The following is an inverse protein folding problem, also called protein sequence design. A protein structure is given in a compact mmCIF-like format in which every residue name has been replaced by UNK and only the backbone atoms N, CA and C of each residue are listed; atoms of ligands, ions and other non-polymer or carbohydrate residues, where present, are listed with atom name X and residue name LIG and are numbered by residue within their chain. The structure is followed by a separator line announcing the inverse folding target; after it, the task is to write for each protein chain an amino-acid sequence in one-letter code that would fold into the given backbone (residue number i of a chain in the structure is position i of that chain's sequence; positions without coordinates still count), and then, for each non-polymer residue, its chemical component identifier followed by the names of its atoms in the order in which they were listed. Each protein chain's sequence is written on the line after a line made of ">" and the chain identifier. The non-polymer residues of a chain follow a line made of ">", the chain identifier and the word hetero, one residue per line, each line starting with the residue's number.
data_IF_214226428763
#
_entry.id   IF_214226428763
#
_cell.length_a   1.000
_cell.length_b   1.000
_cell.length_c   1.000
_cell.angle_alpha   90.00
_cell.angle_beta   90.00
_cell.angle_gamma   90.00
#
_symmetry.space_group_name_H-M   'P 1'
#
loop_
_entity.id
_entity.type
_entity.pdbx_description
1 polymer ?
#
# COMPACT_ATOMS: atom_id res chain seq x y z
N UNK A 1 -8.82 -13.12 40.48
CA UNK A 1 -8.25 -13.56 39.96
C UNK A 1 -8.39 -14.58 38.70
N UNK A 2 -8.62 -13.93 37.58
CA UNK A 2 -8.41 -14.76 36.10
C UNK A 2 -7.45 -15.22 35.56
N UNK A 3 -7.66 -16.90 35.85
CA UNK A 3 -6.14 -17.32 35.21
C UNK A 3 -6.37 -17.00 33.82
N UNK A 4 -5.72 -15.95 33.15
CA UNK A 4 -5.47 -16.18 31.89
C UNK A 4 -4.79 -17.46 31.52
N UNK A 5 -5.22 -18.70 31.23
CA UNK A 5 -4.26 -19.71 30.22
C UNK A 5 -4.01 -18.90 29.26
N UNK A 6 -3.03 -18.73 28.88
CA UNK A 6 -2.44 -18.51 27.73
C UNK A 6 -2.26 -19.59 26.69
N UNK A 7 -3.15 -19.95 25.65
CA UNK A 7 -3.25 -20.67 24.75
C UNK A 7 -2.38 -20.75 24.16
N UNK A 8 -1.11 -22.00 24.12
CA UNK A 8 -0.05 -21.85 23.64
C UNK A 8 -0.45 -23.16 22.19
N UNK A 9 -1.63 -23.07 22.04
CA UNK A 9 -1.39 -24.03 20.40
C UNK A 9 -1.43 -23.00 19.73
N UNK A 10 -0.23 -23.39 18.61
CA UNK A 10 0.45 -22.75 17.19
C UNK A 10 -0.52 -22.32 16.63
N UNK A 11 -0.64 -20.78 15.81
CA UNK A 11 -1.11 -20.36 15.07
C UNK A 11 -1.15 -21.25 13.87
N UNK A 12 -2.41 -21.54 12.78
CA UNK A 12 -2.14 -22.27 11.84
C UNK A 12 -2.35 -21.53 10.61
N UNK A 13 -1.12 -22.14 9.73
CA UNK A 13 -1.42 -21.27 8.15
C UNK A 13 -2.64 -20.49 7.66
N UNK A 14 -4.26 -21.21 8.00
CA UNK A 14 -4.82 -21.11 7.31
C UNK A 14 -5.86 -19.30 8.30
N UNK A 15 -5.43 -19.48 9.65
CA UNK A 15 -5.73 -18.62 10.39
C UNK A 15 -4.81 -17.28 9.91
N UNK A 16 -3.57 -17.51 9.92
CA UNK A 16 -2.38 -16.49 9.38
C UNK A 16 -3.16 -16.03 8.10
N UNK A 17 -3.21 -16.68 7.22
CA UNK A 17 -3.48 -16.71 5.92
C UNK A 17 -4.53 -15.46 5.98
N UNK A 18 -6.18 -16.01 6.33
CA UNK A 18 -6.90 -15.45 6.31
C UNK A 18 -6.86 -14.13 6.89
N UNK A 19 -6.25 -13.98 8.13
CA UNK A 19 -6.30 -12.72 8.76
C UNK A 19 -4.96 -11.30 7.50
N UNK A 20 -4.23 -12.34 6.93
CA UNK A 20 -3.35 -11.50 6.22
C UNK A 20 -4.37 -10.96 4.94
N UNK A 21 -5.19 -11.98 4.26
CA UNK A 21 -6.06 -11.46 2.91
C UNK A 21 -7.31 -10.49 3.40
N UNK A 22 -7.60 -10.46 5.16
CA UNK A 22 -8.56 -9.48 5.48
C UNK A 22 -7.49 -7.91 5.46
N UNK A 23 -6.34 -8.24 5.75
CA UNK A 23 -5.36 -6.95 5.51
C UNK A 23 -5.78 -5.97 4.31
N UNK A 24 -5.96 -6.46 3.10
CA UNK A 24 -6.35 -5.92 2.04
C UNK A 24 -7.52 -5.06 1.76
N UNK A 25 -8.06 -5.09 3.13
CA UNK A 25 -9.07 -3.68 3.16
C UNK A 25 -10.39 -4.12 3.72
N UNK A 26 -10.69 -5.18 4.46
CA UNK A 26 -11.47 -5.93 4.95
C UNK A 26 -11.77 -5.21 6.43
N UNK A 27 -11.30 -4.37 7.13
CA UNK A 27 -11.48 -3.89 8.81
C UNK A 27 -12.34 -4.71 9.85
N UNK A 28 -13.37 -5.08 8.99
CA UNK A 28 -14.46 -5.90 9.68
C UNK A 28 -14.10 -7.46 10.18
N UNK A 29 -13.32 -8.06 9.23
CA UNK A 29 -12.72 -9.38 9.32
C UNK A 29 -11.53 -8.59 10.05
N UNK A 30 -10.73 -8.23 9.93
CA UNK A 30 -9.64 -7.64 10.49
C UNK A 30 -10.19 -7.58 12.19
N UNK A 31 -10.33 -6.98 12.17
CA UNK A 31 -11.26 -6.67 13.91
C UNK A 31 -12.22 -7.90 14.74
N UNK A 32 -12.58 -8.53 14.29
CA UNK A 32 -13.16 -10.11 14.66
C UNK A 32 -12.17 -10.89 14.93
N UNK A 33 -11.60 -11.11 13.62
CA UNK A 33 -9.89 -11.90 13.40
C UNK A 33 -9.03 -11.40 14.82
N UNK A 34 -8.80 -10.39 14.92
CA UNK A 34 -7.35 -9.96 15.84
C UNK A 34 -8.30 -9.95 17.14
N UNK A 35 -9.95 -10.06 17.49
CA UNK A 35 -10.01 -9.88 18.30
C UNK A 35 -10.32 -11.74 18.79
N UNK A 36 -10.27 -12.23 18.22
CA UNK A 36 -10.52 -13.46 18.48
C UNK A 36 -9.03 -14.06 18.77
N UNK A 37 -8.08 -13.64 18.17
CA UNK A 37 -6.54 -14.37 17.91
C UNK A 37 -5.83 -13.25 17.91
N UNK A 38 -5.69 -12.63 19.46
CA UNK A 38 -4.86 -11.27 19.16
C UNK A 38 -2.90 -11.71 18.30
N UNK A 39 -2.97 -12.76 18.93
CA UNK A 39 -1.04 -13.29 17.91
C UNK A 39 -1.11 -13.12 16.99
N UNK A 40 -2.34 -13.25 15.71
CA UNK A 40 -1.88 -12.34 14.72
C UNK A 40 -1.50 -11.54 14.26
N UNK A 41 -1.72 -10.44 15.27
CA UNK A 41 -1.34 -9.28 14.61
C UNK A 41 0.04 -8.70 14.04
N UNK A 42 1.02 -9.61 14.43
CA UNK A 42 2.58 -9.86 13.61
C UNK A 42 2.67 -10.75 12.77
N UNK A 43 1.29 -11.84 12.51
CA UNK A 43 1.93 -13.03 11.78
C UNK A 43 2.25 -12.96 10.50
N UNK A 44 3.10 -13.30 9.69
CA UNK A 44 3.18 -13.29 8.65
C UNK A 44 2.55 -14.08 7.65
N UNK A 45 2.16 -14.75 6.42
CA UNK A 45 1.77 -15.59 5.79
C UNK A 45 2.72 -15.30 4.53
N UNK A 46 3.41 -16.73 3.83
CA UNK A 46 4.16 -17.00 2.86
C UNK A 46 3.13 -16.94 1.53
N UNK A 47 3.57 -16.43 0.64
CA UNK A 47 2.77 -16.46 -0.67
C UNK A 47 3.52 -17.32 -1.59
N UNK A 48 5.03 -17.53 -1.05
CA UNK A 48 5.72 -17.77 -1.77
C UNK A 48 7.48 -17.88 -1.27
N UNK A 49 8.56 -18.57 -2.26
CA UNK A 49 9.66 -18.27 -1.25
C UNK A 49 10.47 -16.91 -1.33
N UNK A 50 10.37 -16.44 -0.26
CA UNK A 50 10.80 -15.03 0.14
C UNK A 50 10.30 -14.11 0.13
N UNK A 51 8.66 -14.26 -0.17
CA UNK A 51 7.88 -13.49 -0.40
C UNK A 51 6.32 -13.69 1.16
N UNK A 52 6.82 -13.12 1.70
CA UNK A 52 5.77 -13.43 3.22
C UNK A 52 5.67 -11.64 3.72
N UNK A 53 4.52 -11.92 3.75
CA UNK A 53 3.47 -10.47 4.32
C UNK A 53 2.61 -10.57 5.40
N UNK A 54 2.81 -9.56 6.81
CA UNK A 54 1.78 -9.31 7.53
C UNK A 54 0.43 -8.49 7.02
N UNK A 55 -0.43 -8.85 8.18
CA UNK A 55 -1.69 -7.71 7.30
C UNK A 55 -1.60 -6.38 7.55
N UNK A 56 -0.86 -5.21 7.95
CA UNK A 56 -0.59 -4.17 7.91
C UNK A 56 0.30 -3.96 6.73
N UNK A 57 1.26 -4.89 5.94
CA UNK A 57 1.83 -5.18 5.15
C UNK A 57 1.11 -4.99 3.77
N UNK A 58 -0.30 -5.77 3.35
CA UNK A 58 -1.31 -6.11 2.78
C UNK A 58 -1.95 -4.58 2.74
N UNK A 59 -2.34 -4.05 3.88
CA UNK A 59 -3.16 -2.58 3.75
C UNK A 59 -2.14 -1.48 2.81
N UNK A 60 -0.62 -2.24 3.43
CA UNK A 60 -0.25 -0.30 2.49
C UNK A 60 0.09 -0.93 1.02
N UNK A 61 -0.17 -2.06 0.67
CA UNK A 61 0.52 -2.21 -0.83
C UNK A 61 -1.16 -1.95 -1.54
N UNK A 62 -2.01 -2.37 -0.80
CA UNK A 62 -3.11 -1.63 -1.33
C UNK A 62 -3.78 -0.20 -1.36
N UNK A 63 -3.39 0.23 -0.30
CA UNK A 63 -3.94 1.96 0.39
C UNK A 63 -5.16 1.32 0.87
N UNK A 64 -4.96 0.78 1.84
CA UNK A 64 -6.20 0.53 2.73
C UNK A 64 -6.28 1.26 4.43
N UNK A 65 -5.86 2.27 4.25
CA UNK A 65 -5.46 3.64 5.15
C UNK A 65 -6.40 2.90 6.66
N UNK A 66 -7.40 2.90 6.59
CA UNK A 66 -8.23 2.52 7.58
C UNK A 66 -7.66 1.51 8.13
N UNK A 67 -7.56 0.16 8.02
CA UNK A 67 -6.81 -1.25 7.96
C UNK A 67 -5.28 -0.79 9.03
N UNK A 68 -4.52 -0.38 8.19
CA UNK A 68 -3.21 0.29 8.30
C UNK A 68 -3.31 1.06 9.59
N UNK A 69 -4.23 2.30 9.51
CA UNK A 69 -4.36 2.44 10.84
C UNK A 69 -4.98 1.89 12.33
N UNK A 70 -5.79 1.35 12.25
CA UNK A 70 -6.50 -0.03 12.73
C UNK A 70 -4.96 -0.64 13.41
N UNK A 71 -4.40 -1.27 12.57
CA UNK A 71 -3.26 -2.35 12.89
C UNK A 71 -2.35 -1.86 13.98
N UNK A 72 -2.01 -0.35 13.64
CA UNK A 72 -0.64 0.47 14.09
C UNK A 72 -1.49 0.81 15.62
N UNK A 73 -2.85 0.78 15.83
CA UNK A 73 -3.72 0.91 17.14
C UNK A 73 -3.05 -0.12 17.89
N UNK A 74 -3.24 -1.29 17.38
CA UNK A 74 -2.77 -2.16 18.20
C UNK A 74 -1.75 -2.71 18.32
N UNK A 75 -0.65 -2.13 18.00
CA UNK A 75 0.67 -2.23 17.97
C UNK A 75 1.46 -2.65 17.10
N UNK A 76 1.16 -3.03 15.65
CA UNK A 76 1.79 -3.04 14.49
C UNK A 76 2.74 -1.96 14.49
N UNK A 77 4.41 -2.83 14.08
CA UNK A 77 4.77 -2.09 13.89
C UNK A 77 4.95 -1.39 12.22
N UNK A 78 5.01 0.49 12.21
CA UNK A 78 5.21 1.14 11.55
C UNK A 78 6.85 1.45 10.78
N UNK A 79 6.46 0.57 9.61
CA UNK A 79 7.55 0.44 8.73
C UNK A 79 7.49 1.33 7.62
N UNK A 80 8.44 1.46 6.48
CA UNK A 80 9.05 2.41 5.69
C UNK A 80 7.65 2.41 4.80
N UNK A 81 7.30 1.31 4.19
CA UNK A 81 6.32 1.17 3.29
C UNK A 81 5.11 1.64 4.08
N UNK A 82 4.23 1.50 4.76
CA UNK A 82 3.18 1.41 5.46
C UNK A 82 3.02 3.20 5.79
N UNK A 83 4.71 3.64 6.34
CA UNK A 83 4.45 5.10 7.06
C UNK A 83 4.59 5.86 5.41
N UNK A 84 5.12 5.60 4.40
CA UNK A 84 5.08 6.34 3.22
C UNK A 84 3.64 6.03 2.63
N UNK A 85 2.56 5.03 2.91
CA UNK A 85 1.53 5.10 1.97
C UNK A 85 0.51 6.34 3.05
N UNK A 86 1.23 5.95 4.50
CA UNK A 86 0.35 6.91 5.12
C UNK A 86 0.19 8.25 4.89
N UNK A 87 1.39 8.54 4.36
CA UNK A 87 1.86 10.38 3.65
C UNK A 87 2.67 10.52 5.36
N UNK A 88 2.72 10.13 6.30
CA UNK A 88 3.93 10.53 7.53
C UNK A 88 5.15 10.67 7.07
N UNK A 89 5.18 11.48 6.26
CA UNK A 89 6.73 12.41 5.85
C UNK A 89 7.93 12.14 6.92
N UNK A 90 7.60 12.85 8.05
CA UNK A 90 8.82 12.87 8.75
C UNK A 90 9.02 11.04 9.62
N UNK A 91 8.22 10.37 9.35
CA UNK A 91 8.98 8.92 9.85
C UNK A 91 9.74 8.37 8.19
N UNK A 92 9.03 8.84 7.70
CA UNK A 92 9.61 8.38 6.22
C UNK A 92 11.35 9.12 6.08
N UNK A 93 11.35 10.03 6.50
CA UNK A 93 12.44 10.96 6.31
C UNK A 93 13.61 10.41 7.36
N UNK A 94 12.98 9.80 8.72
CA UNK A 94 13.91 9.63 9.96
C UNK A 94 13.93 8.22 9.48
N UNK A 95 13.30 7.09 8.66
CA UNK A 95 13.88 5.99 8.13
C UNK A 95 14.70 6.06 7.32
N UNK A 96 14.22 6.81 6.53
CA UNK A 96 15.49 6.66 5.25
C UNK A 96 16.96 7.65 5.72
N UNK A 97 16.74 8.09 6.74
CA UNK A 97 18.16 9.34 7.10
C UNK A 97 18.94 7.68 8.17
N UNK A 98 18.14 6.82 9.18
CA UNK A 98 18.66 6.02 9.74
C UNK A 98 19.35 4.73 8.44
N UNK A 99 18.71 4.26 7.17
CA UNK A 99 19.15 3.42 6.30
C UNK A 99 18.62 4.34 4.50
N UNK A 100 19.76 4.81 4.02
CA UNK A 100 19.97 6.05 3.04
C UNK A 100 19.85 4.55 2.01
N UNK A 101 19.77 3.23 2.38
CA UNK A 101 20.11 2.17 0.92
C UNK A 101 18.31 1.59 0.85
N UNK A 102 17.70 2.53 2.08
CA UNK A 102 16.01 1.61 1.64
C UNK A 102 15.41 2.62 0.93
N UNK A 103 15.75 3.34 0.46
CA UNK A 103 15.10 3.91 -0.67
C UNK A 103 15.07 3.44 -2.06
N UNK A 104 15.25 1.83 -2.02
CA UNK A 104 15.55 0.96 -3.27
C UNK A 104 14.90 -0.35 -2.45
N UNK A 105 14.20 -0.01 -1.50
CA UNK A 105 13.62 -1.27 -0.97
C UNK A 105 11.80 -1.56 -1.49
N UNK A 106 11.64 -2.99 -1.35
CA UNK A 106 10.41 -3.41 -1.72
C UNK A 106 10.15 -3.72 -0.88
N UNK A 107 8.57 -3.68 -0.95
CA UNK A 107 7.11 -4.19 0.38
C UNK A 107 6.94 -5.08 -0.26
N UNK A 108 5.72 -5.96 0.56
CA UNK A 108 5.31 -7.42 0.03
C UNK A 108 5.50 -7.43 -1.41
N UNK A 109 5.37 -8.87 -2.21
CA UNK A 109 5.11 -8.68 -3.53
C UNK A 109 6.37 -7.76 -4.20
N UNK A 110 7.15 -7.94 -3.79
CA UNK A 110 8.13 -6.93 -4.57
C UNK A 110 7.71 -5.64 -4.95
N UNK A 111 6.60 -5.22 -4.41
CA UNK A 111 6.09 -3.44 -4.74
C UNK A 111 6.94 -2.49 -4.47
N UNK A 112 8.08 -1.21 -5.39
CA UNK A 112 8.68 -0.37 -5.03
C UNK A 112 8.34 0.37 -3.79
N UNK A 113 8.93 1.18 -3.36
CA UNK A 113 8.07 2.24 -2.02
C UNK A 113 7.69 3.09 -2.73
N UNK A 114 8.18 3.96 -4.09
CA UNK A 114 7.14 4.61 -4.90
C UNK A 114 5.60 4.31 -5.17
N UNK A 115 5.41 3.05 -5.36
CA UNK A 115 3.87 2.66 -5.33
C UNK A 115 3.17 2.77 -4.11
N UNK A 116 3.84 2.82 -2.83
CA UNK A 116 3.07 2.47 -1.65
C UNK A 116 2.86 4.19 -1.56
N UNK A 117 3.97 5.45 -1.89
CA UNK A 117 3.99 6.82 -1.11
C UNK A 117 2.71 7.37 -2.52
N UNK A 118 2.56 6.70 -3.33
CA UNK A 118 1.38 7.23 -4.22
C UNK A 118 0.23 7.23 -3.67
N UNK A 119 0.09 6.33 -2.55
CA UNK A 119 -1.88 6.10 -2.15
C UNK A 119 -1.78 7.23 -0.98
N UNK A 120 -0.66 7.78 -0.29
CA UNK A 120 -0.45 9.10 0.41
C UNK A 120 -1.55 10.71 0.22
N UNK A 121 -1.49 10.66 -1.07
CA UNK A 121 -1.90 11.76 -1.78
C UNK A 121 -0.71 12.83 -1.78
N UNK A 122 0.78 13.12 -0.74
CA UNK A 122 1.18 13.74 -1.14
C UNK A 122 2.00 13.30 -1.88
N UNK A 123 1.60 14.92 -2.74
CA UNK A 123 2.52 14.76 -4.37
C UNK A 123 3.99 15.59 -4.01
N UNK A 124 4.01 16.51 -2.57
CA UNK A 124 5.99 16.64 -2.31
C UNK A 124 6.45 15.09 -2.05
N UNK A 125 5.83 14.35 -0.91
CA UNK A 125 6.77 13.15 -0.39
C UNK A 125 6.97 12.45 -2.00
N UNK A 126 6.20 12.07 -2.56
CA UNK A 126 6.46 11.64 -3.68
C UNK A 126 7.61 11.69 -4.62
N UNK A 127 7.53 13.47 -5.03
CA UNK A 127 8.47 13.91 -5.64
C UNK A 127 9.66 13.50 -4.27
N UNK A 128 9.88 14.03 -3.55
CA UNK A 128 11.19 14.04 -2.69
C UNK A 128 12.07 12.39 -2.66
N UNK A 129 11.04 11.36 -2.86
CA UNK A 129 11.39 9.81 -2.39
C UNK A 129 11.55 9.38 -4.44
N UNK A 130 11.39 10.26 -5.21
CA UNK A 130 11.66 10.33 -6.41
C UNK A 130 12.81 11.49 -7.04
N UNK A 131 13.40 12.16 -6.38
CA UNK A 131 14.55 12.73 -6.39
C UNK A 131 15.74 12.24 -5.67
N UNK A 132 15.65 11.34 -4.49
CA UNK A 132 16.47 10.74 -3.78
C UNK A 132 16.10 9.14 -4.31
N UNK A 133 16.33 8.95 -5.73
CA UNK A 133 16.52 7.74 -5.97
C UNK A 133 14.74 6.58 -6.12
N UNK A 134 13.84 6.62 -5.78
CA UNK A 134 12.77 5.79 -5.82
C UNK A 134 12.38 5.95 -6.91
N UNK A 135 12.96 5.52 -8.12
CA UNK A 135 12.68 5.48 -9.65
C UNK A 135 11.98 4.34 -9.96
N UNK A 136 11.25 3.67 -9.12
CA UNK A 136 10.76 2.58 -9.83
C UNK A 136 9.29 2.18 -10.00
N UNK A 137 8.60 1.98 -10.41
CA UNK A 137 7.16 1.23 -10.67
C UNK A 137 6.50 2.52 -10.72
N UNK A 138 7.19 3.58 -11.61
CA UNK A 138 6.07 4.82 -11.92
C UNK A 138 4.71 4.65 -12.44
N UNK A 139 4.53 3.64 -13.31
CA UNK A 139 3.25 3.11 -14.20
C UNK A 139 2.39 2.42 -12.65
N UNK A 140 2.45 1.30 -12.22
CA UNK A 140 1.93 1.37 -10.68
C UNK A 140 1.74 2.53 -9.80
N UNK A 141 2.41 3.30 -9.73
CA UNK A 141 2.24 4.99 -8.71
C UNK A 141 1.17 5.51 -9.58
N UNK A 142 1.09 5.77 -10.85
CA UNK A 142 -0.02 6.51 -11.12
C UNK A 142 -1.04 5.52 -11.11
N UNK A 143 -1.59 4.39 -11.27
CA UNK A 143 -2.30 3.46 -11.09
C UNK A 143 -3.14 2.93 -9.80
N UNK A 144 -1.72 3.41 -8.46
CA UNK A 144 -2.43 3.60 -7.53
C UNK A 144 -3.19 5.07 -6.81
N UNK A 145 -1.88 6.25 -7.55
CA UNK A 145 -2.59 7.53 -7.19
C UNK A 145 -4.23 7.37 -7.97
N UNK A 146 -4.55 7.13 -8.67
CA UNK A 146 -5.87 7.32 -9.25
C UNK A 146 -6.72 6.27 -8.94
N UNK A 147 -6.07 4.97 -8.32
CA UNK A 147 -7.55 4.12 -7.42
C UNK A 147 -7.94 5.04 -6.27
N UNK A 148 -7.13 6.04 -5.37
CA UNK A 148 -7.52 6.46 -4.00
C UNK A 148 -7.94 7.91 -4.84
N UNK A 149 -7.99 8.37 -5.88
CA UNK A 149 -8.10 9.74 -6.29
C UNK A 149 -7.17 10.78 -5.73
N UNK A 150 -5.97 10.09 -5.94
CA UNK A 150 -5.03 11.73 -5.52
C UNK A 150 -4.25 12.05 -6.74
N UNK A 151 -5.53 13.48 -7.20
CA UNK A 151 -5.20 13.87 -8.22
C UNK A 151 -3.41 14.94 -8.54
N UNK A 152 -3.11 15.57 -7.16
CA UNK A 152 -1.65 16.07 -6.94
C UNK A 152 -0.85 15.00 -7.41
N UNK A 153 -0.86 13.96 -6.63
CA UNK A 153 0.32 12.65 -6.94
C UNK A 153 0.08 12.55 -8.79
N UNK A 154 -1.22 12.13 -9.15
CA UNK A 154 -1.32 11.58 -10.72
C UNK A 154 -0.76 12.90 -11.64
N UNK A 155 -0.99 13.92 -11.02
CA UNK A 155 -0.60 15.37 -12.05
C UNK A 155 0.90 15.07 -12.15
N UNK A 156 1.61 15.04 -10.75
CA UNK A 156 3.14 15.19 -10.63
C UNK A 156 3.80 14.10 -11.06
N UNK A 157 3.41 12.47 -11.44
CA UNK A 157 3.90 11.85 -12.22
C UNK A 157 3.92 11.81 -13.26
N UNK A 158 2.70 12.78 -14.23
CA UNK A 158 2.26 12.81 -15.64
C UNK A 158 3.11 13.65 -16.27
N UNK A 159 4.02 14.68 -15.61
CA UNK A 159 4.46 15.34 -15.56
C UNK A 159 5.54 15.30 -15.69
N UNK A 160 6.60 14.82 -14.49
CA UNK A 160 7.84 14.39 -14.25
C UNK A 160 8.46 12.57 -14.59
N UNK A 161 7.51 12.40 -14.80
CA UNK A 161 7.95 10.22 -15.45
C UNK A 161 7.13 9.91 -16.15
N UNK A 162 7.46 9.18 -17.00
CA UNK A 162 6.73 8.54 -18.06
C UNK A 162 6.34 7.30 -17.86
N UNK A 163 5.19 7.33 -17.43
CA UNK A 163 4.21 6.28 -17.48
C UNK A 163 3.78 5.82 -18.42
N UNK A 164 3.32 4.41 -18.37
CA UNK A 164 2.63 3.66 -19.13
C UNK A 164 1.37 3.88 -19.34
N UNK A 165 0.42 4.31 -20.18
CA UNK A 165 -1.03 4.30 -19.59
C UNK A 165 -1.67 3.77 -20.53
N UNK A 166 -0.89 2.57 -21.11
CA UNK A 166 -1.70 1.53 -22.13
C UNK A 166 -1.50 0.40 -20.92
N UNK A 167 -1.05 0.46 -19.71
CA UNK A 167 -0.72 -0.72 -18.82
C UNK A 167 -2.20 -1.15 -18.13
N UNK A 168 -2.59 -2.34 -18.08
CA UNK A 168 -4.04 -2.41 -17.00
C UNK A 168 -3.22 -3.76 -15.96
N UNK A 169 -3.70 -2.67 -14.94
CA UNK A 169 -4.06 -3.78 -13.55
C UNK A 169 -4.23 -5.54 -13.14
N UNK A 170 -4.20 -5.76 -12.69
CA UNK A 170 -4.76 -7.93 -12.16
C UNK A 170 -6.15 -7.88 -12.75
N UNK A 171 -7.06 -7.02 -12.82
CA UNK A 171 -8.13 -6.67 -13.67
C UNK A 171 -8.12 -6.50 -14.65
N UNK A 172 -7.73 -6.40 -15.76
CA UNK A 172 -7.26 -6.19 -16.99
C UNK A 172 -7.88 -4.41 -17.18
N UNK A 173 -8.07 -3.45 -16.38
CA UNK A 173 -8.16 -2.60 -16.28
C UNK A 173 -7.22 -1.28 -16.51
N UNK A 174 -7.08 -0.21 -17.48
CA UNK A 174 -6.02 1.04 -17.35
C UNK A 174 -6.72 1.57 -16.32
N UNK A 175 -5.30 2.82 -16.09
CA UNK A 175 -5.55 4.11 -15.01
C UNK A 175 -6.87 4.65 -15.32
N UNK A 176 -7.53 5.05 -16.65
CA UNK A 176 -8.36 5.76 -17.23
C UNK A 176 -10.04 5.15 -16.75
N UNK A 177 -9.82 3.55 -16.99
CA UNK A 177 -10.65 2.64 -16.71
C UNK A 177 -11.41 2.74 -15.27
N UNK A 178 -10.08 3.20 -14.13
CA UNK A 178 -10.71 2.66 -13.59
C UNK A 178 -11.17 4.44 -12.55
N UNK A 179 -10.41 5.20 -13.21
CA UNK A 179 -10.81 6.86 -12.99
C UNK A 179 -12.34 6.45 -13.12
N UNK A 180 -12.64 6.23 -14.44
CA UNK A 180 -14.28 6.11 -15.14
C UNK A 180 -15.10 5.27 -14.34
N UNK A 181 -14.30 4.53 -13.78
CA UNK A 181 -15.40 3.39 -13.10
C UNK A 181 -15.70 4.35 -11.43
N UNK A 182 -14.99 5.11 -11.45
CA UNK A 182 -15.27 5.78 -9.76
C UNK A 182 -15.74 7.04 -10.13
N UNK A 183 -15.80 7.03 -11.03
CA UNK A 183 -17.41 8.74 -11.69
C UNK A 183 -15.97 9.75 -11.65
N UNK A 184 -14.85 9.53 -11.39
CA UNK A 184 -13.92 10.61 -10.89
C UNK A 184 -13.61 10.83 -12.04
N UNK A 185 -14.40 12.24 -12.76
CA UNK A 185 -14.28 13.08 -14.03
C UNK A 185 -13.55 13.70 -14.18
N UNK A 186 -13.02 14.39 -13.02
CA UNK A 186 -11.58 15.10 -13.24
C UNK A 186 -10.15 14.60 -13.04
N UNK A 187 -9.87 13.17 -12.64
CA UNK A 187 -8.79 12.37 -12.81
C UNK A 187 -8.82 11.74 -14.14
N UNK A 188 -10.34 11.17 -14.77
CA UNK A 188 -10.61 10.64 -16.06
C UNK A 188 -9.87 11.88 -17.28
N UNK A 189 -10.68 13.28 -16.90
CA UNK A 189 -9.81 14.05 -18.21
C UNK A 189 -8.22 14.56 -18.31
N UNK A 190 -7.96 14.48 -16.68
CA UNK A 190 -6.47 14.60 -16.53
C UNK A 190 -5.74 13.66 -17.75
N UNK A 191 -6.17 12.22 -17.64
CA UNK A 191 -5.40 11.26 -18.40
C UNK A 191 -5.71 11.47 -19.63
N UNK A 192 -6.91 11.52 -20.24
CA UNK A 192 -6.98 11.78 -21.64
C UNK A 192 -6.44 12.84 -22.08
N UNK A 193 -6.33 14.07 -21.01
CA UNK A 193 -5.28 15.04 -21.84
C UNK A 193 -3.73 14.70 -21.99
N UNK A 194 -3.52 13.64 -21.36
CA UNK A 194 -1.98 12.99 -21.52
C UNK A 194 -1.93 11.61 -22.31
N UNK A 195 -2.96 11.81 -23.13
CA UNK A 195 -3.26 10.38 -23.94
C UNK A 195 -4.00 8.77 -23.70
N UNK A 196 -4.35 9.01 -22.43
CA UNK A 196 -4.61 7.65 -22.28
C UNK A 196 -6.01 7.59 -22.78
N UNK A 197 -6.33 6.07 -22.93
CA UNK A 197 -7.01 5.42 -23.68
C UNK A 197 -7.91 4.31 -22.45
N UNK A 198 -9.45 3.90 -22.87
CA UNK A 198 -9.88 3.12 -22.30
C UNK A 198 -9.62 2.06 -22.65
N UNK A 199 -9.40 0.31 -21.98
CA UNK A 199 -9.24 -0.68 -22.83
C UNK A 199 -10.12 -1.24 -23.46
#
# INVERSE_FOLDING_TARGET
>A
MIDVTTDTTPLTGEQIREFVIAGHGNLEAVRALLAAEPRLLNAANEWGPGDTETAIQGAAHVGSREVAEYLLAQGAPLELMTAAMLGRRAVVEELLAADAAAIHSRGAHGIPLLCHAAFSGDAALVAALHEAGACEGNTMALANAVAVGARAVAVWLLENVDPDLAWTNWQGRTALDVAVARGDERMADLLRAYGAETS
#
